data_IF_144238882405
#
_entry.id   IF_144238882405
#
_cell.length_a   1.000
_cell.length_b   1.000
_cell.length_c   1.000
_cell.angle_alpha   90.00
_cell.angle_beta   90.00
_cell.angle_gamma   90.00
#
_symmetry.space_group_name_H-M   'P 1'
#
loop_
_entity.id
_entity.type
_entity.pdbx_description
1 polymer ?
#
# COMPACT_ATOMS: atom_id res chain seq x y z
N UNK A 1 -22.14 11.36 0.41
CA UNK A 1 -20.34 10.84 1.65
C UNK A 1 -19.50 12.17 0.76
N UNK A 2 -18.69 12.35 1.36
CA UNK A 2 -17.66 13.35 0.97
C UNK A 2 -16.62 12.58 1.63
N UNK A 3 -15.38 12.80 1.08
CA UNK A 3 -14.02 11.54 1.64
C UNK A 3 -13.44 12.39 1.16
N UNK A 4 -12.25 13.15 2.08
CA UNK A 4 -11.09 13.24 2.11
C UNK A 4 -10.23 12.32 1.52
N UNK A 5 -9.44 12.38 0.51
CA UNK A 5 -7.94 11.43 0.33
C UNK A 5 -6.56 12.24 0.31
N UNK A 6 -5.77 11.72 1.26
CA UNK A 6 -4.18 12.47 0.82
C UNK A 6 -3.69 11.51 -0.22
N UNK A 7 -2.93 11.72 -0.60
CA UNK A 7 -1.55 11.54 -1.26
C UNK A 7 -2.12 11.05 -3.09
N UNK A 8 -2.99 12.18 -3.61
CA UNK A 8 -3.97 12.18 -4.80
C UNK A 8 -2.97 11.95 -5.77
N UNK A 9 -1.73 12.36 -5.94
CA UNK A 9 -0.82 12.19 -6.64
C UNK A 9 0.07 11.09 -6.81
N UNK A 10 -0.39 9.96 -6.16
CA UNK A 10 0.52 8.53 -5.36
C UNK A 10 -0.20 7.63 -6.67
N UNK A 11 -0.45 6.03 -6.47
CA UNK A 11 -0.82 5.39 -7.23
C UNK A 11 -1.93 4.91 -6.65
N UNK A 12 -2.24 4.60 -5.08
CA UNK A 12 -3.19 4.29 -5.15
C UNK A 12 -4.60 5.58 -4.64
N UNK A 13 -3.89 6.58 -3.96
CA UNK A 13 -4.85 7.79 -3.81
C UNK A 13 -5.45 8.03 -5.25
N UNK A 14 -4.92 8.16 -6.51
CA UNK A 14 -5.48 8.88 -7.96
C UNK A 14 -6.35 7.22 -7.73
N UNK A 15 -6.22 5.99 -7.97
CA UNK A 15 -7.61 5.38 -7.86
C UNK A 15 -8.61 5.33 -7.24
N UNK A 16 -8.70 5.96 -5.75
CA UNK A 16 -9.18 5.99 -5.12
C UNK A 16 -9.98 7.27 -5.41
N UNK A 17 -9.60 8.14 -6.27
CA UNK A 17 -10.67 9.46 -6.24
C UNK A 17 -11.36 8.90 -7.84
N UNK A 18 -11.00 8.21 -8.17
CA UNK A 18 -11.45 7.41 -10.03
C UNK A 18 -13.18 6.94 -9.20
N UNK A 19 -12.48 5.53 -8.09
CA UNK A 19 -13.55 4.92 -8.07
C UNK A 19 -14.88 6.05 -7.09
N UNK A 20 -14.05 6.57 -5.80
CA UNK A 20 -15.23 7.64 -5.38
C UNK A 20 -16.06 8.29 -6.20
N UNK A 21 -15.50 9.12 -7.23
CA UNK A 21 -15.97 9.57 -8.89
C UNK A 21 -16.97 8.99 -9.66
N UNK A 22 -16.57 7.77 -9.59
CA UNK A 22 -17.32 6.60 -10.58
C UNK A 22 -18.64 6.09 -9.65
N UNK A 23 -18.64 6.20 -8.03
CA UNK A 23 -19.98 5.62 -7.30
C UNK A 23 -20.44 6.97 -7.36
N UNK A 24 -20.37 8.59 -7.62
CA UNK A 24 -21.06 9.77 -7.50
C UNK A 24 -20.49 9.97 -5.85
N UNK A 25 -19.83 9.83 -5.45
CA UNK A 25 -19.05 10.22 -3.71
C UNK A 25 -18.43 11.61 -3.84
N UNK A 26 -18.42 12.61 -3.37
CA UNK A 26 -17.55 13.74 -3.66
C UNK A 26 -16.14 13.05 -2.78
N UNK A 27 -15.14 13.06 -3.80
CA UNK A 27 -13.55 12.83 -3.15
C UNK A 27 -13.20 14.61 -3.22
N UNK A 28 -12.64 14.78 -1.75
CA UNK A 28 -11.60 16.06 -1.92
C UNK A 28 -10.01 15.37 -1.49
N UNK A 29 -9.21 15.70 -2.65
CA UNK A 29 -8.21 15.01 -2.60
C UNK A 29 -7.52 15.84 -2.71
N UNK A 30 -5.97 15.66 -1.50
CA UNK A 30 -5.05 16.51 -1.60
C UNK A 30 -3.74 15.98 -1.42
N UNK A 31 -2.66 16.87 -1.82
CA UNK A 31 -1.17 16.10 -1.80
C UNK A 31 -0.58 17.30 -0.85
N UNK A 32 0.56 17.13 -0.66
CA UNK A 32 1.92 17.95 0.32
C UNK A 32 1.47 19.39 0.16
N UNK A 33 1.51 19.96 -0.83
CA UNK A 33 0.54 21.43 -1.49
C UNK A 33 -0.49 22.24 -0.92
N UNK A 34 -1.20 21.20 -0.95
CA UNK A 34 -2.81 21.66 -0.50
C UNK A 34 -2.71 21.58 1.31
N UNK A 35 -2.29 20.25 1.46
CA UNK A 35 -1.73 19.91 3.43
C UNK A 35 -0.53 19.21 3.66
N UNK A 36 0.19 19.86 4.50
CA UNK A 36 1.24 19.16 4.31
C UNK A 36 1.03 18.23 5.68
N UNK A 37 0.97 17.49 5.76
CA UNK A 37 0.54 15.86 6.74
C UNK A 37 1.26 16.33 7.83
N UNK A 38 2.76 16.66 7.83
CA UNK A 38 3.77 16.79 9.05
C UNK A 38 3.33 18.14 9.94
N UNK A 39 2.56 18.95 9.14
CA UNK A 39 2.29 20.50 9.62
C UNK A 39 0.24 20.00 10.42
N UNK A 40 0.55 20.21 11.78
CA UNK A 40 -0.98 19.76 12.61
C UNK A 40 -1.73 20.84 12.15
N UNK A 41 -1.43 22.24 12.17
CA UNK A 41 -1.94 23.51 12.13
C UNK A 41 -2.98 23.70 10.14
N UNK A 42 -1.89 22.96 9.33
CA UNK A 42 -2.21 22.62 8.12
C UNK A 42 -3.28 21.33 8.09
N UNK A 43 -3.28 20.04 8.82
CA UNK A 43 -3.78 18.88 8.98
C UNK A 43 -5.23 19.91 9.26
N UNK A 44 -5.21 20.42 10.50
CA UNK A 44 -6.62 20.75 11.43
C UNK A 44 -7.48 21.99 10.45
N UNK A 45 -6.73 22.79 9.38
CA UNK A 45 -7.20 23.70 8.74
C UNK A 45 -7.90 23.26 7.68
N UNK A 46 -7.50 22.13 7.25
CA UNK A 46 -8.00 21.54 5.96
C UNK A 46 -9.00 20.58 6.43
N UNK A 47 -9.22 19.97 7.43
CA UNK A 47 -10.12 19.27 7.81
C UNK A 47 -11.45 19.50 8.17
N UNK A 48 -11.17 21.10 8.98
CA UNK A 48 -12.46 21.94 9.47
C UNK A 48 -12.81 22.97 7.99
N UNK A 49 -12.07 23.07 7.57
CA UNK A 49 -12.69 23.59 6.12
C UNK A 49 -13.81 22.61 4.63
N UNK A 50 -13.02 21.23 4.87
CA UNK A 50 -13.83 20.02 4.44
C UNK A 50 -14.19 19.61 4.86
N UNK A 51 -14.73 19.41 5.96
CA UNK A 51 -15.34 18.79 7.11
C UNK A 51 -15.82 17.63 6.55
N UNK A 52 -15.07 16.51 6.15
CA UNK A 52 -15.61 15.41 5.37
C UNK A 52 -16.28 14.26 6.40
N UNK A 53 -16.42 13.39 5.85
CA UNK A 53 -17.66 12.42 6.00
C UNK A 53 -16.70 11.27 6.41
N UNK A 54 -15.46 10.81 5.94
CA UNK A 54 -14.71 9.89 5.71
C UNK A 54 -13.48 10.43 5.31
N UNK A 55 -12.37 9.54 5.60
CA UNK A 55 -10.70 9.99 5.72
C UNK A 55 -10.09 8.55 4.90
N UNK A 56 -9.64 8.73 4.05
CA UNK A 56 -8.53 7.60 3.04
C UNK A 56 -7.17 8.16 3.56
N UNK A 57 -6.20 7.57 4.27
CA UNK A 57 -5.05 8.44 4.16
C UNK A 57 -3.97 7.64 3.56
N UNK A 58 -3.66 8.19 2.67
CA UNK A 58 -3.07 6.84 1.29
C UNK A 58 -1.39 7.64 1.41
N UNK A 59 -1.52 9.10 1.85
CA UNK A 59 0.03 9.81 2.30
C UNK A 59 1.28 9.06 2.38
N UNK A 60 2.44 8.80 2.26
CA UNK A 60 3.62 7.98 2.96
C UNK A 60 4.99 8.01 2.42
N UNK A 61 5.71 8.28 2.85
CA UNK A 61 7.27 8.05 2.51
C UNK A 61 7.49 6.69 1.87
N UNK A 62 7.63 6.34 0.91
CA UNK A 62 7.16 4.69 0.39
C UNK A 62 8.68 4.72 -0.50
N UNK A 63 10.09 5.44 -0.23
CA UNK A 63 11.58 5.44 -0.96
C UNK A 63 12.03 4.38 0.13
N UNK A 64 12.02 3.50 0.34
CA UNK A 64 12.79 2.05 1.40
C UNK A 64 13.89 2.19 1.33
N UNK A 65 14.65 2.55 0.52
CA UNK A 65 16.59 2.57 0.54
C UNK A 65 16.72 3.98 1.24
N UNK A 66 16.11 4.79 0.48
CA UNK A 66 16.24 6.35 1.22
C UNK A 66 15.96 6.62 2.16
N UNK A 67 14.39 5.88 2.91
CA UNK A 67 14.10 5.92 4.33
C UNK A 67 15.37 5.64 5.15
N UNK A 68 16.54 4.54 5.40
CA UNK A 68 18.02 4.30 6.17
C UNK A 68 18.81 5.55 6.09
N UNK A 69 18.55 6.36 4.67
CA UNK A 69 19.40 7.51 5.32
C UNK A 69 18.55 8.80 5.76
N UNK A 70 17.55 8.87 5.28
CA UNK A 70 16.36 9.97 5.75
C UNK A 70 15.67 9.72 6.71
N UNK A 71 16.27 9.30 8.04
CA UNK A 71 15.26 8.31 9.25
C UNK A 71 14.56 9.19 10.08
N UNK A 72 14.14 10.61 10.11
CA UNK A 72 13.52 11.55 10.62
C UNK A 72 12.73 12.33 9.50
N UNK A 73 13.06 12.38 8.70
CA UNK A 73 12.25 12.88 7.60
C UNK A 73 11.22 11.47 7.24
N UNK A 74 11.74 10.42 7.24
CA UNK A 74 10.32 9.10 6.81
C UNK A 74 9.87 9.29 8.09
N UNK A 75 10.15 9.52 9.55
CA UNK A 75 9.62 9.26 10.54
C UNK A 75 8.07 10.33 10.77
N UNK A 76 9.03 11.46 10.42
CA UNK A 76 7.96 12.96 10.41
C UNK A 76 6.42 12.71 9.01
N UNK A 77 6.82 12.34 8.38
CA UNK A 77 5.78 11.77 7.11
C UNK A 77 5.12 10.47 7.85
N UNK A 78 5.80 9.35 8.26
CA UNK A 78 4.94 7.97 8.06
C UNK A 78 4.40 8.13 9.62
N UNK A 79 5.07 8.79 10.68
CA UNK A 79 4.73 8.57 11.53
C UNK A 79 4.04 9.64 12.56
N UNK A 80 4.89 10.94 12.38
CA UNK A 80 4.22 12.22 12.97
C UNK A 80 2.65 12.60 11.78
N UNK A 81 2.86 12.55 10.73
CA UNK A 81 1.82 13.34 9.68
C UNK A 81 0.34 11.93 9.79
N UNK A 82 0.72 10.78 10.32
CA UNK A 82 -0.62 9.77 10.56
C UNK A 82 -1.51 10.25 11.74
N UNK A 83 -0.14 10.40 12.50
CA UNK A 83 -0.48 10.93 14.11
C UNK A 83 -1.92 12.11 13.93
N UNK A 84 -0.99 13.19 13.47
CA UNK A 84 -1.70 14.46 13.25
C UNK A 84 -3.27 14.13 12.27
N UNK A 85 -3.65 13.13 11.20
CA UNK A 85 -4.40 13.16 10.48
C UNK A 85 -5.24 12.51 11.54
N UNK A 86 -5.00 11.39 12.47
CA UNK A 86 -5.41 10.26 13.48
C UNK A 86 -6.03 11.03 14.34
N UNK A 87 -5.70 11.79 14.99
CA UNK A 87 -5.96 13.01 16.31
C UNK A 87 -7.17 13.80 15.47
N UNK A 88 -7.10 14.26 14.06
CA UNK A 88 -7.69 15.13 13.39
C UNK A 88 -9.19 14.17 13.59
N UNK A 89 -9.25 12.84 12.99
CA UNK A 89 -10.75 12.02 12.90
C UNK A 89 -10.93 11.21 14.39
N UNK A 90 -10.08 11.37 15.14
CA UNK A 90 -10.92 10.76 16.76
C UNK A 90 -11.39 12.54 17.53
N UNK A 91 -10.99 13.63 17.07
CA UNK A 91 -11.34 14.84 17.23
C UNK A 91 -12.93 15.33 16.67
N UNK A 92 -12.89 14.84 15.53
CA UNK A 92 -14.25 15.23 14.67
C UNK A 92 -15.11 13.80 14.31
N UNK A 93 -14.90 12.81 15.31
CA UNK A 93 -15.23 11.53 14.90
C UNK A 93 -15.89 10.82 13.99
N UNK A 94 -14.87 11.09 12.56
CA UNK A 94 -14.15 10.35 11.19
C UNK A 94 -13.79 9.40 11.66
N UNK A 95 -14.63 8.04 10.57
CA UNK A 95 -13.93 7.33 10.27
C UNK A 95 -12.60 7.03 9.27
N UNK A 96 -11.77 6.39 9.63
CA UNK A 96 -10.43 6.76 8.58
C UNK A 96 -10.33 5.28 8.17
N UNK A 97 -9.50 5.52 6.76
CA UNK A 97 -8.70 4.64 6.13
C UNK A 97 -7.23 4.53 6.01
N UNK A 98 -6.38 3.89 7.00
CA UNK A 98 -4.74 4.00 6.72
C UNK A 98 -4.07 2.91 6.51
N UNK A 99 -3.56 3.22 5.18
CA UNK A 99 -2.68 2.27 3.87
C UNK A 99 -1.71 1.94 5.13
N UNK A 100 -1.56 0.93 5.24
CA UNK A 100 0.04 0.70 6.00
C UNK A 100 0.82 -0.97 4.99
N UNK A 101 1.78 -1.64 5.79
CA UNK A 101 2.80 -2.32 4.97
C UNK A 101 2.90 -3.95 5.50
N UNK A 102 2.99 -4.80 4.61
CA UNK A 102 4.05 -5.84 5.41
C UNK A 102 5.17 -5.75 5.87
N UNK A 103 5.73 -4.68 5.87
CA UNK A 103 6.65 -3.90 6.02
C UNK A 103 6.90 -3.90 7.65
N UNK A 104 5.75 -3.71 8.01
CA UNK A 104 5.66 -3.82 10.22
C UNK A 104 6.13 -5.49 10.41
N UNK A 105 5.71 -6.06 9.98
CA UNK A 105 6.79 -7.80 10.65
C UNK A 105 8.23 -8.11 10.39
N UNK A 106 8.17 -8.67 11.12
CA UNK A 106 10.20 -9.21 10.67
C UNK A 106 10.76 -9.93 9.37
N UNK A 107 9.12 -10.76 9.11
CA UNK A 107 9.59 -10.53 7.20
C UNK A 107 9.93 -12.52 7.61
N UNK A 108 10.49 -12.70 8.77
CA UNK A 108 10.53 -14.61 8.81
C UNK A 108 9.72 -15.47 8.84
N UNK A 109 10.11 -16.59 8.44
CA UNK A 109 9.22 -17.82 8.41
C UNK A 109 8.58 -17.82 7.18
N UNK A 110 7.60 -18.76 7.36
CA UNK A 110 6.94 -19.29 5.66
C UNK A 110 5.56 -19.57 6.33
N UNK A 111 4.66 -19.42 7.24
CA UNK A 111 3.68 -19.06 7.67
C UNK A 111 2.91 -17.57 7.02
N UNK A 112 1.61 -17.28 6.60
CA UNK A 112 1.12 -16.10 6.18
C UNK A 112 1.47 -15.47 7.51
N UNK A 113 1.28 -14.18 7.41
CA UNK A 113 0.58 -13.41 8.63
C UNK A 113 -0.76 -13.31 8.66
N UNK A 114 -1.11 -13.02 9.92
CA UNK A 114 -2.83 -12.60 10.15
C UNK A 114 -2.45 -11.52 10.68
N UNK A 115 -3.75 -10.91 10.40
CA UNK A 115 -4.20 -9.45 10.36
C UNK A 115 -3.74 -8.51 12.19
N UNK A 116 -3.61 -9.88 12.89
CA UNK A 116 -3.99 -9.79 13.97
C UNK A 116 -2.49 -10.54 15.08
N UNK A 117 -1.75 -10.73 13.93
CA UNK A 117 -0.38 -11.18 14.36
C UNK A 117 0.67 -9.93 15.45
N UNK A 118 1.05 -10.25 16.15
CA UNK A 118 1.69 -9.07 17.29
C UNK A 118 2.93 -8.30 16.28
N UNK A 119 3.18 -7.14 16.19
CA UNK A 119 4.28 -6.94 15.40
C UNK A 119 5.62 -6.86 16.64
N UNK A 120 6.72 -7.58 16.10
CA UNK A 120 7.70 -7.78 17.47
C UNK A 120 9.19 -6.54 16.75
N UNK A 121 9.56 -6.87 15.40
CA UNK A 121 10.77 -6.19 14.93
C UNK A 121 10.27 -5.66 13.69
N UNK A 122 9.54 -4.52 12.79
CA UNK A 122 9.80 -4.05 11.84
C UNK A 122 11.47 -4.13 11.36
N UNK A 123 11.73 -4.71 9.82
CA UNK A 123 12.93 -4.71 9.41
C UNK A 123 14.03 -4.00 9.47
N UNK A 124 13.40 -2.61 8.58
CA UNK A 124 13.62 -1.43 8.38
C UNK A 124 13.37 -0.07 8.47
N UNK A 125 13.57 0.78 8.62
CA UNK A 125 13.42 2.52 9.04
C UNK A 125 11.72 2.48 8.36
N UNK A 126 11.29 2.22 7.29
CA UNK A 126 10.16 2.30 6.36
C UNK A 126 9.07 1.68 6.89
N UNK A 127 9.34 -0.25 7.52
CA UNK A 127 8.32 -0.92 8.34
C UNK A 127 8.32 0.05 9.70
N UNK A 128 9.50 0.22 10.04
CA UNK A 128 9.07 1.34 11.94
C UNK A 128 8.63 2.27 11.54
N UNK A 129 8.68 2.73 10.88
CA UNK A 129 8.06 4.36 10.63
C UNK A 129 6.20 4.15 10.32
N UNK A 130 6.12 3.59 9.13
CA UNK A 130 4.44 2.74 9.23
C UNK A 130 3.58 2.06 10.06
N UNK A 131 4.61 1.35 11.21
CA UNK A 131 4.19 1.08 12.44
C UNK A 131 3.84 1.84 13.39
N UNK A 132 4.77 2.89 13.80
CA UNK A 132 4.55 3.91 14.90
C UNK A 132 3.38 4.76 14.06
N UNK A 133 3.10 4.73 12.81
CA UNK A 133 1.22 5.46 12.24
C UNK A 133 0.45 4.42 12.87
N UNK A 134 0.56 3.10 12.77
CA UNK A 134 -0.19 2.38 13.17
C UNK A 134 -1.54 2.46 14.31
N UNK A 135 -0.04 2.20 15.16
CA UNK A 135 0.43 3.11 16.88
C UNK A 135 -0.71 4.12 17.31
N UNK A 136 -0.29 5.07 16.39
CA UNK A 136 -1.05 6.41 16.54
C UNK A 136 -2.52 6.58 15.97
N UNK A 137 -2.71 5.57 14.91
CA UNK A 137 -4.14 5.56 14.36
C UNK A 137 -5.04 4.43 15.89
N UNK A 138 -4.46 3.49 16.14
CA UNK A 138 -4.99 2.87 17.22
C UNK A 138 -5.31 3.86 18.63
N UNK A 139 -4.20 4.67 18.80
CA UNK A 139 -4.36 5.88 20.21
C UNK A 139 -5.21 6.81 19.76
N UNK A 140 -5.70 7.27 18.62
CA UNK A 140 -6.22 8.29 18.94
C UNK A 140 -7.91 8.07 18.08
N UNK A 141 -8.24 7.24 17.53
CA UNK A 141 -10.06 7.01 17.15
C UNK A 141 -9.87 5.30 17.10
N UNK A 142 -10.67 5.11 17.33
CA UNK A 142 -11.81 3.41 17.52
C UNK A 142 -12.58 2.93 16.03
N UNK A 143 -12.55 4.39 15.14
CA UNK A 143 -13.06 3.84 13.73
C UNK A 143 -12.00 3.88 12.85
N UNK A 144 -11.53 2.91 12.58
CA UNK A 144 -10.30 2.91 11.78
C UNK A 144 -10.38 1.30 10.83
N UNK A 145 -9.78 1.65 9.73
CA UNK A 145 -9.36 0.13 8.80
C UNK A 145 -7.98 0.60 9.22
N UNK A 146 -6.94 -0.22 9.66
CA UNK A 146 -5.70 -0.19 9.01
C UNK A 146 -5.53 -1.69 7.58
N UNK A 147 -5.19 -0.53 6.85
CA UNK A 147 -5.02 -1.67 5.59
C UNK A 147 -3.60 -1.87 5.40
N UNK A 148 -3.20 -3.23 5.45
CA UNK A 148 -1.53 -3.62 5.19
C UNK A 148 -1.96 -4.21 3.33
N UNK A 149 -0.76 -3.57 2.63
CA UNK A 149 -1.09 -4.33 1.69
C UNK A 149 0.80 -4.52 1.12
N UNK A 150 0.96 -5.41 -0.01
CA UNK A 150 2.32 -5.58 0.02
C UNK A 150 2.24 -5.31 -1.92
N UNK A 151 3.83 -5.22 -2.02
CA UNK A 151 3.90 -5.40 -3.68
C UNK A 151 2.96 -4.46 -5.02
N UNK A 152 2.82 -2.82 -4.30
CA UNK A 152 1.61 -2.34 -4.66
C UNK A 152 1.81 -1.83 -6.59
N UNK A 153 0.96 -2.25 -7.32
CA UNK A 153 0.97 -1.16 -8.25
C UNK A 153 0.26 -0.59 -9.09
N UNK A 154 -0.08 0.44 -9.89
CA UNK A 154 -0.90 0.94 -9.98
C UNK A 154 -0.54 1.72 -11.88
N UNK A 155 -1.66 2.36 -12.79
CA UNK A 155 -1.28 3.51 -13.62
C UNK A 155 -0.64 4.15 -13.31
N UNK A 156 -0.75 4.93 -12.32
CA UNK A 156 -0.08 6.17 -11.85
C UNK A 156 1.13 6.34 -11.23
N UNK A 157 2.20 6.88 -11.54
CA UNK A 157 3.73 6.58 -10.76
C UNK A 157 4.60 5.56 -11.45
N UNK A 158 5.39 5.24 -10.65
CA UNK A 158 6.38 4.21 -10.85
C UNK A 158 6.40 3.14 -9.79
N UNK A 159 6.34 1.58 -10.52
CA UNK A 159 6.35 0.23 -9.95
C UNK A 159 6.99 -0.83 -10.63
N UNK A 160 7.05 -1.83 -10.22
CA UNK A 160 7.86 -3.22 -10.45
C UNK A 160 7.65 -3.40 -11.74
N UNK A 161 6.20 -3.30 -12.45
CA UNK A 161 5.98 -3.67 -13.98
C UNK A 161 6.55 -2.86 -14.67
N UNK A 162 6.18 -1.44 -14.44
CA UNK A 162 6.62 -0.62 -15.95
C UNK A 162 8.47 -0.26 -15.72
N UNK A 163 9.08 -0.69 -14.56
CA UNK A 163 10.67 -1.40 -14.56
C UNK A 163 10.98 -2.43 -15.13
N UNK A 164 10.65 -3.56 -15.03
CA UNK A 164 10.72 -5.21 -15.80
C UNK A 164 10.31 -4.51 -17.62
N UNK A 165 8.75 -4.18 -18.19
CA UNK A 165 8.53 -3.46 -19.20
C UNK A 165 9.94 -2.96 -20.21
N UNK A 166 10.40 -1.94 -19.13
CA UNK A 166 11.11 -1.03 -20.06
C UNK A 166 12.60 -1.28 -19.64
N UNK A 167 13.03 -2.22 -18.89
CA UNK A 167 14.71 -2.80 -18.74
C UNK A 167 14.33 -3.96 -20.39
N UNK A 168 13.39 -4.68 -20.11
CA UNK A 168 13.20 -5.80 -21.49
C UNK A 168 12.54 -4.89 -22.59
N UNK A 169 12.86 -3.84 -23.00
CA UNK A 169 13.42 -3.12 -24.07
C UNK A 169 14.55 -3.25 -24.80
N UNK A 170 15.53 -3.28 -23.68
CA UNK A 170 17.25 -3.19 -23.79
C UNK A 170 17.96 -4.18 -23.53
N UNK A 171 17.07 -5.52 -22.97
CA UNK A 171 17.91 -6.68 -22.32
C UNK A 171 17.24 -7.79 -22.58
N UNK A 172 17.97 -8.92 -23.39
CA UNK A 172 17.44 -10.19 -23.08
C UNK A 172 17.55 -10.74 -22.03
N UNK A 173 18.14 -10.53 -20.76
CA UNK A 173 18.26 -11.38 -20.11
C UNK A 173 18.67 -10.57 -18.62
N UNK A 174 17.55 -11.18 -17.38
CA UNK A 174 17.21 -10.36 -16.37
C UNK A 174 17.32 -10.96 -15.09
N UNK A 175 18.56 -10.73 -13.78
CA UNK A 175 18.34 -11.48 -12.86
C UNK A 175 17.40 -10.53 -11.92
N UNK A 176 16.65 -11.52 -11.27
CA UNK A 176 15.55 -11.08 -10.31
C UNK A 176 15.40 -11.54 -8.99
N UNK A 177 15.35 -10.93 -7.82
CA UNK A 177 15.03 -11.46 -6.32
C UNK A 177 13.75 -13.01 -6.71
N UNK A 178 14.24 -14.40 -5.53
CA UNK A 178 13.42 -15.45 -5.64
C UNK A 178 13.02 -15.87 -4.33
N UNK A 179 14.31 -15.57 -3.44
CA UNK A 179 13.54 -15.78 -2.10
C UNK A 179 12.72 -14.31 -1.27
N UNK A 180 11.72 -13.69 -2.11
CA UNK A 180 11.24 -13.01 -1.22
C UNK A 180 9.93 -13.18 -1.87
N UNK A 181 8.98 -14.13 -0.96
CA UNK A 181 7.69 -14.31 -1.43
C UNK A 181 6.58 -13.55 -1.14
N UNK A 182 5.50 -13.27 -1.78
CA UNK A 182 4.69 -12.33 -1.48
C UNK A 182 3.24 -12.83 -2.33
N UNK A 183 2.47 -11.82 -2.48
CA UNK A 183 1.64 -11.20 -3.57
C UNK A 183 1.40 -9.63 -4.04
N UNK A 184 1.22 -9.61 -5.24
CA UNK A 184 0.90 -8.18 -5.97
C UNK A 184 -0.32 -7.61 -5.50
N UNK A 185 -0.02 -6.36 -5.68
CA UNK A 185 -1.27 -5.65 -5.06
C UNK A 185 -2.03 -4.43 -6.24
N UNK A 186 -2.72 -4.81 -7.04
CA UNK A 186 -3.20 -3.58 -8.12
C UNK A 186 -4.42 -3.11 -7.13
N UNK A 187 -4.04 -1.47 -7.23
CA UNK A 187 -4.68 -0.26 -7.04
C UNK A 187 -5.73 -0.19 -7.25
N UNK A 188 -5.88 -0.39 -8.88
CA UNK A 188 -7.88 -0.35 -9.17
C UNK A 188 -8.15 -0.97 -8.35
N UNK A 189 -7.95 -2.61 -7.85
CA UNK A 189 -8.75 -3.81 -7.19
C UNK A 189 -9.11 -3.08 -5.41
N UNK A 190 -7.79 -2.62 -5.31
CA UNK A 190 -7.82 -1.87 -3.71
C UNK A 190 -8.54 -0.87 -3.66
N UNK A 191 -8.84 -0.02 -4.40
CA UNK A 191 -9.28 1.23 -4.56
C UNK A 191 -10.98 1.23 -4.24
N UNK A 192 -11.30 -0.24 -4.93
CA UNK A 192 -12.69 -0.74 -4.89
C UNK A 192 -12.99 -1.08 -3.49
N UNK A 193 -12.50 -2.00 -2.87
CA UNK A 193 -12.31 -2.30 -1.64
C UNK A 193 -12.55 -1.52 -0.35
N UNK A 194 -11.46 -0.54 -0.82
CA UNK A 194 -11.48 0.34 0.28
C UNK A 194 -12.82 1.44 0.38
N UNK A 195 -13.44 1.52 -0.74
CA UNK A 195 -14.91 2.29 -0.84
C UNK A 195 -15.75 1.32 -0.45
N UNK A 196 -15.78 0.69 -0.60
CA UNK A 196 -16.21 -0.68 -0.06
C UNK A 196 -16.87 -0.60 1.76
N UNK A 197 -15.14 -0.23 2.04
CA UNK A 197 -14.85 -0.30 3.28
C UNK A 197 -15.63 0.91 4.37
N UNK A 198 -15.18 2.00 3.67
CA UNK A 198 -16.16 3.18 3.74
C UNK A 198 -17.69 3.20 4.10
N UNK A 199 -18.07 2.28 3.53
CA UNK A 199 -19.50 2.19 3.72
C UNK A 199 -20.23 1.19 4.93
N UNK A 200 -19.45 0.59 5.21
CA UNK A 200 -19.44 -0.21 6.38
C UNK A 200 -18.45 0.15 7.83
N UNK A 201 -19.00 -0.63 8.92
CA UNK A 201 -18.06 -0.34 10.01
C UNK A 201 -17.68 -1.77 11.17
N UNK A 202 -17.36 -2.47 9.93
CA UNK A 202 -16.47 -3.76 10.16
C UNK A 202 -14.86 -2.98 10.56
N UNK A 203 -14.72 -2.00 11.40
CA UNK A 203 -13.34 -1.31 11.92
C UNK A 203 -12.37 -2.77 12.58
N UNK A 204 -10.99 -2.69 12.23
CA UNK A 204 -10.14 -3.02 12.45
C UNK A 204 -8.73 -3.41 11.87
N UNK A 205 -8.25 -4.01 11.62
CA UNK A 205 -6.64 -4.48 10.69
C UNK A 205 -7.06 -5.35 9.70
N UNK A 206 -6.56 -5.27 8.37
CA UNK A 206 -6.85 -6.23 7.72
C UNK A 206 -5.48 -6.10 6.41
N UNK A 207 -5.22 -7.09 6.18
CA UNK A 207 -4.74 -7.62 4.93
C UNK A 207 -5.28 -7.52 3.73
N UNK A 208 -4.61 -6.70 2.78
CA UNK A 208 -5.31 -6.67 1.28
C UNK A 208 -4.05 -7.02 0.04
N UNK A 209 -4.29 -7.91 -0.45
CA UNK A 209 -3.45 -8.54 -1.96
C UNK A 209 -4.47 -8.78 -2.49
N UNK A 210 -4.01 -8.86 -3.76
CA UNK A 210 -4.83 -9.52 -5.01
C UNK A 210 -4.84 -11.55 -4.39
N UNK A 211 -5.90 -12.11 -5.38
CA UNK A 211 -5.39 -13.78 -5.18
C UNK A 211 -4.79 -14.06 -5.79
N UNK A 212 -4.35 -15.76 -6.15
CA UNK A 212 -4.04 -16.41 -6.45
C UNK A 212 -2.65 -17.16 -6.27
N UNK A 213 -2.40 -16.96 -5.10
CA UNK A 213 -1.28 -17.50 -4.16
C UNK A 213 -0.07 -16.35 -3.88
N UNK A 214 0.93 -17.04 -3.24
CA UNK A 214 2.19 -16.52 -3.08
C UNK A 214 3.14 -16.74 -3.85
N UNK A 215 4.09 -15.75 -4.59
CA UNK A 215 5.13 -15.80 -5.40
C UNK A 215 6.35 -15.35 -5.03
N UNK A 216 7.19 -15.59 -5.88
CA UNK A 216 8.55 -14.59 -5.49
C UNK A 216 8.56 -13.33 -6.42
N UNK A 217 9.71 -12.14 -6.48
CA UNK A 217 9.73 -11.35 -7.54
C UNK A 217 10.16 -11.77 -9.06
N UNK A 218 11.05 -12.75 -8.97
CA UNK A 218 11.48 -13.48 -10.04
C UNK A 218 9.99 -14.12 -10.97
N UNK A 219 9.29 -15.03 -9.90
CA UNK A 219 7.62 -15.37 -10.50
C UNK A 219 7.18 -14.60 -11.55
N UNK A 220 7.00 -13.19 -10.54
CA UNK A 220 6.00 -12.30 -11.11
C UNK A 220 6.85 -11.65 -12.28
N UNK A 221 8.23 -11.23 -12.32
CA UNK A 221 8.92 -10.81 -13.86
C UNK A 221 8.91 -11.52 -14.87
N UNK A 222 8.43 -13.12 -14.65
CA UNK A 222 8.38 -14.17 -15.77
C UNK A 222 7.08 -13.96 -16.48
N UNK A 223 6.15 -13.55 -15.12
CA UNK A 223 4.54 -13.60 -15.67
C UNK A 223 4.63 -12.40 -16.65
N UNK A 224 5.08 -11.13 -16.27
CA UNK A 224 5.05 -9.47 -16.84
C UNK A 224 5.24 -10.13 -18.15
N UNK A 225 6.99 -10.68 -18.54
CA UNK A 225 7.19 -10.88 -19.61
C UNK A 225 6.20 -11.85 -20.61
N UNK A 226 6.09 -13.04 -19.81
CA UNK A 226 5.34 -13.93 -20.54
C UNK A 226 3.27 -13.00 -21.08
N UNK A 227 2.71 -12.40 -20.94
CA UNK A 227 1.91 -11.74 -20.53
C UNK A 227 2.06 -10.15 -21.88
N UNK A 228 3.18 -9.39 -21.78
CA UNK A 228 3.15 -8.67 -22.12
C UNK A 228 4.03 -9.55 -24.01
N UNK A 229 4.31 -10.33 -23.94
CA UNK A 229 4.30 -11.17 -25.27
C UNK A 229 5.81 -10.46 -25.31
N UNK A 230 6.81 -10.73 -24.19
CA UNK A 230 8.32 -10.15 -24.29
C UNK A 230 9.43 -11.28 -24.37
N UNK A 231 9.91 -11.28 -25.15
CA UNK A 231 11.07 -13.16 -24.89
C UNK A 231 12.13 -12.10 -24.19
N UNK A 232 12.13 -12.36 -22.74
CA UNK A 232 13.15 -11.87 -21.92
C UNK A 232 13.77 -13.23 -20.68
N UNK A 233 14.76 -13.64 -20.59
CA UNK A 233 14.81 -14.65 -20.07
C UNK A 233 15.22 -13.90 -18.76
N UNK A 234 14.53 -14.39 -17.53
CA UNK A 234 14.49 -14.45 -16.19
C UNK A 234 15.10 -15.00 -15.33
N UNK A 235 16.59 -14.71 -14.86
CA UNK A 235 17.18 -15.65 -14.14
C UNK A 235 17.17 -15.16 -12.35
N UNK A 236 17.09 -16.22 -11.83
CA UNK A 236 16.53 -16.63 -10.31
C UNK A 236 17.90 -15.98 -10.03
N UNK A 237 18.08 -14.94 -8.42
CA UNK A 237 19.19 -14.63 -7.44
C UNK A 237 18.82 -14.63 -6.39
N UNK A 238 19.21 -15.09 -5.76
CA UNK A 238 19.24 -14.71 -3.91
C UNK A 238 19.37 -13.54 -3.59
N UNK A 239 18.40 -12.67 -2.49
CA UNK A 239 18.43 -11.53 -2.09
C UNK A 239 20.15 -10.71 -1.84
N UNK A 240 21.17 -11.80 -1.50
CA UNK A 240 22.38 -11.69 -0.86
C UNK A 240 22.92 -11.48 -1.94
N UNK A 241 23.00 -11.50 -3.50
CA UNK A 241 23.63 -11.31 -4.61
C UNK A 241 22.67 -9.76 -5.10
N UNK A 242 21.79 -9.60 -4.66
CA UNK A 242 21.17 -8.40 -4.79
C UNK A 242 21.39 -7.08 -4.16
N UNK A 243 22.20 -6.29 -3.71
CA UNK A 243 22.59 -5.35 -2.94
C UNK A 243 21.45 -4.59 -3.33
N UNK A 244 20.88 -4.23 -1.77
CA UNK A 244 19.93 -3.36 -1.17
C UNK A 244 20.40 -2.46 0.00
N UNK A 245 19.64 -1.15 0.03
CA UNK A 245 20.46 -0.64 1.78
C UNK A 245 19.08 -1.19 2.66
N UNK A 246 18.36 -0.89 2.76
CA UNK A 246 16.87 -1.59 3.53
C UNK A 246 17.16 -2.81 3.56
N UNK A 247 17.17 -3.94 4.28
CA UNK A 247 16.68 -5.22 4.26
C UNK A 247 15.40 -5.59 3.90
N UNK A 248 14.86 -6.35 3.07
CA UNK A 248 13.55 -7.07 2.73
C UNK A 248 12.96 -8.03 3.16
N UNK A 249 11.79 -7.96 3.53
CA UNK A 249 10.88 -9.14 4.22
C UNK A 249 11.90 -10.37 3.19
N UNK A 250 11.51 -11.65 3.30
CA UNK A 250 11.79 -13.11 2.74
C UNK A 250 10.17 -13.61 2.32
N UNK A 251 9.64 -13.10 4.18
CA UNK A 251 8.29 -13.36 3.71
C UNK A 251 7.17 -12.42 3.89
N UNK A 252 6.59 -12.26 3.03
CA UNK A 252 5.79 -10.87 3.24
C UNK A 252 3.94 -11.48 2.50
N UNK A 253 3.83 -12.95 2.75
CA UNK A 253 2.88 -13.69 2.68
C UNK A 253 1.93 -13.33 4.15
N UNK A 254 0.76 -12.85 3.28
CA UNK A 254 -0.29 -12.38 4.05
C UNK A 254 -1.80 -13.30 3.97
N UNK A 255 -2.05 -13.54 5.05
CA UNK A 255 -3.36 -14.07 5.46
C UNK A 255 -4.71 -13.12 5.26
N UNK A 256 -5.70 -13.44 4.67
CA UNK A 256 -7.22 -12.45 4.01
C UNK A 256 -8.28 -13.14 4.16
N UNK A 257 -8.56 -14.37 5.27
CA UNK A 257 -9.74 -14.59 5.33
C UNK A 257 -10.61 -13.55 6.62
N UNK A 258 -10.25 -12.64 6.62
CA UNK A 258 -10.99 -11.46 7.76
C UNK A 258 -11.42 -11.03 6.82
N UNK A 259 -11.35 -10.85 5.71
CA UNK A 259 -11.86 -9.84 4.73
C UNK A 259 -13.23 -10.65 4.36
N UNK A 260 -13.32 -11.75 4.47
CA UNK A 260 -14.51 -12.68 4.65
C UNK A 260 -15.21 -12.57 5.28
N UNK A 261 -14.67 -12.81 6.58
CA UNK A 261 -15.17 -13.04 7.74
C UNK A 261 -16.16 -12.13 7.98
N UNK A 262 -15.53 -10.86 7.48
CA UNK A 262 -16.11 -9.55 7.83
C UNK A 262 -17.25 -8.81 6.80
N UNK A 263 -17.63 -9.78 5.65
CA UNK A 263 -18.25 -9.59 4.35
C UNK A 263 -17.76 -8.75 3.54
N UNK A 264 -16.41 -8.28 3.25
CA UNK A 264 -15.79 -7.98 2.51
C UNK A 264 -15.65 -9.12 1.23
N UNK A 265 -15.61 -8.87 0.05
CA UNK A 265 -15.10 -9.45 -1.13
C UNK A 265 -13.76 -9.35 -1.74
N UNK A 266 -13.20 -10.60 -1.43
CA UNK A 266 -11.62 -10.63 -1.94
C UNK A 266 -11.56 -9.73 -3.42
N UNK A 267 -9.59 -9.53 -3.32
CA UNK A 267 -9.51 -9.27 -4.65
C UNK A 267 -9.55 -9.79 -5.82
N UNK A 268 -9.67 -9.90 -7.17
CA UNK A 268 -9.23 -11.01 -8.26
C UNK A 268 -8.16 -11.26 -7.73
N UNK A 269 -7.75 -12.37 -8.83
CA UNK A 269 -6.11 -13.30 -8.92
C UNK A 269 -5.08 -12.05 -9.65
N UNK A 270 -3.98 -11.97 -9.01
CA UNK A 270 -2.87 -10.54 -9.37
C UNK A 270 -2.37 -11.70 -10.77
N UNK A 271 -2.55 -12.09 -11.37
CA UNK A 271 -2.53 -12.92 -12.53
C UNK A 271 -3.89 -11.83 -13.89
N UNK A 272 -5.08 -12.15 -13.11
CA UNK A 272 -6.25 -11.13 -13.77
C UNK A 272 -5.69 -9.81 -13.91
N UNK A 273 -5.28 -9.29 -12.47
CA UNK A 273 -4.94 -7.88 -12.36
C UNK A 273 -3.70 -7.26 -13.47
N UNK A 274 -3.07 -8.29 -13.29
CA UNK A 274 -1.71 -8.06 -14.14
C UNK A 274 -2.21 -7.93 -15.95
N UNK A 275 -3.23 -8.79 -16.15
CA UNK A 275 -3.67 -8.51 -17.31
C UNK A 275 -4.50 -7.34 -17.80
N UNK A 276 -4.88 -6.97 -17.03
CA UNK A 276 -6.06 -5.47 -17.30
C UNK A 276 -5.00 -4.65 -16.85
N UNK A 277 -4.24 -4.42 -16.38
CA UNK A 277 -3.17 -3.58 -15.70
C UNK A 277 -2.25 -3.55 -17.51
N UNK A 278 -1.88 -4.44 -18.05
CA UNK A 278 -0.89 -4.04 -19.28
C UNK A 278 -1.91 -3.44 -20.30
N UNK A 279 -2.90 -4.33 -20.00
CA UNK A 279 -3.98 -4.09 -21.07
C UNK A 279 -4.37 -2.54 -21.07
N UNK A 280 -3.99 -1.56 -19.98
CA UNK A 280 -4.08 -0.25 -20.12
C UNK A 280 -2.85 0.69 -20.19
N UNK A 281 -2.21 0.26 -19.80
CA UNK A 281 -0.47 0.98 -20.34
C UNK A 281 0.32 0.09 -21.10
N UNK A 282 -0.33 0.02 -22.23
CA UNK A 282 0.75 -0.76 -23.34
C UNK A 282 -0.34 -0.03 -24.86
#
# INVERSE_FOLDING_TARGET
MKVLVTGVKGQLGHDVMNELAKRGYEGVGVDVEEMDITDEAAVRRVMEEVRPDKMVHCAAWTAVDAAEDQVEMCRKVNALGTENIAKMCGELDIPMIYLSTDYVFDGEGTRPWEPDDPVVKPLNVYGQTKYEGELAVEKYTDKYYIVRVAWVFGVNGKNFIKTMLNLGKTHDTLTVVDDQIGTPTYTYDLAKLLVDMLEKEEYGKYHVTNEGGYISWCDFAKEIFRQAGMDVKVTPVSSDQYPAKAKRPSNSRMEKNKLTQHGFERLPSWQDALSRYLKEIM
#
